data_IF_099098604532
#
_entry.id   IF_099098604532
#
_cell.length_a   1.000
_cell.length_b   1.000
_cell.length_c   1.000
_cell.angle_alpha   90.00
_cell.angle_beta   90.00
_cell.angle_gamma   90.00
#
_symmetry.space_group_name_H-M   'P 1'
#
loop_
_entity.id
_entity.type
_entity.pdbx_description
1 polymer ?
#
# COMPACT_ATOMS: atom_id res chain seq x y z
N UNK A 1 14.33 -21.49 21.75
CA UNK A 1 14.12 -22.51 20.19
C UNK A 1 14.09 -20.99 19.71
N UNK A 2 15.24 -20.84 18.21
CA UNK A 2 14.60 -20.10 17.32
C UNK A 2 14.45 -20.22 16.14
N UNK A 3 13.60 -19.47 15.34
CA UNK A 3 12.72 -19.80 14.07
C UNK A 3 13.00 -19.31 13.07
N UNK A 4 14.79 -19.13 13.16
CA UNK A 4 15.49 -18.38 12.55
C UNK A 4 15.28 -19.05 10.50
N UNK A 5 15.19 -17.94 9.39
CA UNK A 5 14.48 -18.40 7.92
C UNK A 5 14.19 -19.33 8.11
N UNK A 6 12.62 -18.90 8.36
CA UNK A 6 11.32 -20.00 7.95
C UNK A 6 11.13 -19.48 6.20
N UNK A 7 11.02 -20.88 5.64
CA UNK A 7 10.26 -20.38 4.62
C UNK A 7 8.53 -20.47 4.76
N UNK A 8 7.80 -20.05 3.97
CA UNK A 8 6.51 -20.07 3.94
C UNK A 8 5.77 -21.41 3.60
N UNK A 9 6.79 -22.41 2.77
CA UNK A 9 6.36 -23.95 2.30
C UNK A 9 6.68 -24.47 3.49
N UNK A 10 7.88 -24.17 5.24
CA UNK A 10 7.43 -25.24 6.20
C UNK A 10 6.51 -25.11 6.80
N UNK A 11 5.55 -24.34 6.49
CA UNK A 11 4.48 -23.74 7.45
C UNK A 11 3.26 -24.76 7.13
N UNK A 12 2.71 -25.70 7.92
CA UNK A 12 1.34 -26.60 7.76
C UNK A 12 0.72 -25.91 8.72
N UNK A 13 -0.57 -25.10 8.37
CA UNK A 13 -1.67 -24.92 8.66
C UNK A 13 -2.68 -25.83 8.91
N UNK A 14 -2.85 -26.35 10.79
CA UNK A 14 -3.54 -27.19 11.36
C UNK A 14 -4.88 -26.89 11.46
N UNK A 15 -5.08 -25.79 12.51
CA UNK A 15 -6.22 -25.15 12.84
C UNK A 15 -6.60 -23.54 12.77
N UNK A 16 -7.49 -22.94 12.71
CA UNK A 16 -7.92 -21.95 12.75
C UNK A 16 -8.03 -22.00 14.18
N UNK A 17 -7.25 -21.04 15.16
CA UNK A 17 -8.09 -21.23 16.98
C UNK A 17 -8.58 -19.79 16.81
N UNK A 18 -8.58 -18.51 16.33
CA UNK A 18 -9.03 -17.43 16.80
C UNK A 18 -9.20 -16.91 15.08
N UNK A 19 -10.33 -16.04 15.22
CA UNK A 19 -10.41 -14.70 13.75
C UNK A 19 -11.24 -13.87 14.58
N UNK A 20 -10.15 -12.75 13.55
CA UNK A 20 -11.05 -11.16 14.10
C UNK A 20 -10.91 -10.22 12.70
N UNK A 21 -11.37 -9.22 13.06
CA UNK A 21 -11.33 -8.33 11.55
C UNK A 21 -9.64 -7.59 11.53
N UNK A 22 -8.78 -7.94 12.73
CA UNK A 22 -7.39 -7.53 12.19
C UNK A 22 -6.18 -8.76 12.25
N UNK A 23 -6.67 -9.87 12.67
CA UNK A 23 -5.87 -11.09 12.65
C UNK A 23 -6.37 -12.13 13.22
N UNK A 24 -5.84 -13.03 12.40
CA UNK A 24 -6.18 -14.69 12.21
C UNK A 24 -5.21 -15.58 13.07
N UNK A 25 -5.68 -16.22 14.26
CA UNK A 25 -4.25 -17.13 14.60
C UNK A 25 -4.58 -18.39 14.49
N UNK A 26 -3.26 -19.29 14.26
CA UNK A 26 -3.51 -20.34 13.65
C UNK A 26 -2.67 -21.32 14.27
N UNK A 27 -3.04 -22.56 14.51
CA UNK A 27 -2.39 -23.82 15.37
C UNK A 27 -1.57 -23.94 14.12
N UNK A 28 -0.37 -24.30 13.87
CA UNK A 28 0.37 -24.29 13.18
C UNK A 28 1.87 -25.30 13.30
N UNK A 29 2.25 -26.18 12.15
CA UNK A 29 3.43 -26.84 12.37
C UNK A 29 4.74 -26.16 11.75
N UNK A 30 5.90 -26.25 12.12
CA UNK A 30 7.11 -25.65 11.69
C UNK A 30 7.68 -26.43 11.89
N UNK A 31 8.80 -27.38 11.18
CA UNK A 31 9.97 -28.60 11.36
C UNK A 31 9.22 -29.42 12.38
N UNK A 32 8.20 -30.05 12.16
CA UNK A 32 7.83 -30.96 13.52
C UNK A 32 7.50 -30.23 14.70
N UNK A 33 7.52 -29.40 14.98
CA UNK A 33 6.95 -28.01 16.08
C UNK A 33 5.45 -27.66 15.63
N UNK A 34 4.55 -27.94 16.84
CA UNK A 34 3.45 -27.54 17.20
C UNK A 34 3.38 -25.96 17.51
N UNK A 35 3.00 -25.07 17.03
CA UNK A 35 3.18 -23.47 17.35
C UNK A 35 2.08 -22.96 17.29
N UNK A 36 1.88 -21.58 17.81
CA UNK A 36 0.40 -21.08 17.47
C UNK A 36 1.34 -19.39 16.57
N UNK A 37 0.57 -19.56 15.79
CA UNK A 37 1.42 -18.45 14.65
C UNK A 37 0.18 -17.25 14.25
N UNK A 38 0.30 -16.12 14.60
CA UNK A 38 -0.66 -14.59 14.60
C UNK A 38 -0.54 -14.20 13.29
N UNK A 39 -1.35 -14.59 12.50
CA UNK A 39 -0.88 -13.49 11.07
C UNK A 39 -2.02 -12.27 10.98
N UNK A 40 -1.03 -11.39 11.29
CA UNK A 40 -1.38 -9.70 11.01
C UNK A 40 -2.08 -9.56 9.49
N UNK A 41 -3.26 -8.74 9.43
CA UNK A 41 -3.27 -7.87 8.41
C UNK A 41 -2.82 -6.27 8.87
N UNK A 42 -1.92 -6.26 8.36
CA UNK A 42 -1.33 -4.79 8.55
C UNK A 42 -1.86 -3.94 7.74
N UNK A 43 -2.89 -3.58 6.55
CA UNK A 43 -3.53 -2.60 6.09
C UNK A 43 -5.03 -2.61 7.04
N UNK A 44 -5.18 -3.38 7.73
CA UNK A 44 -6.35 -3.04 8.67
C UNK A 44 -5.66 -2.26 9.89
N UNK A 45 -4.51 -2.68 10.36
CA UNK A 45 -3.88 -2.41 11.74
C UNK A 45 -4.04 -0.69 11.27
N UNK A 46 -2.73 -0.32 10.01
CA UNK A 46 -2.34 0.92 9.76
C UNK A 46 -4.01 2.11 9.61
N UNK A 47 -4.65 1.43 9.05
CA UNK A 47 -5.39 2.67 9.19
C UNK A 47 -6.86 2.55 10.18
N UNK A 48 -6.51 1.72 11.38
CA UNK A 48 -6.82 1.83 12.20
C UNK A 48 -6.06 2.49 13.86
N UNK A 49 -4.89 2.37 13.53
CA UNK A 49 -3.66 2.91 13.78
C UNK A 49 -3.87 4.72 13.79
N UNK A 50 -4.14 5.04 12.44
CA UNK A 50 -4.43 6.36 11.85
C UNK A 50 -5.76 7.16 12.02
N UNK A 51 -7.09 5.47 12.59
CA UNK A 51 -7.83 6.19 12.99
C UNK A 51 -8.12 6.71 14.04
N UNK A 52 -7.11 6.13 15.26
CA UNK A 52 -7.20 6.39 16.58
C UNK A 52 -6.06 7.73 16.80
N UNK A 53 -5.09 7.88 15.98
CA UNK A 53 -4.28 9.35 15.75
C UNK A 53 -5.31 10.35 15.73
N UNK A 54 -6.42 10.19 14.39
CA UNK A 54 -7.36 11.61 14.30
C UNK A 54 -8.27 11.64 15.49
N UNK A 55 -8.94 10.82 15.75
CA UNK A 55 -9.67 10.31 16.88
C UNK A 55 -9.34 10.95 18.05
N UNK A 56 -7.78 11.12 18.59
CA UNK A 56 -7.08 11.72 19.45
C UNK A 56 -6.60 13.04 18.87
N UNK A 57 -7.24 13.75 17.93
CA UNK A 57 -6.71 15.04 17.38
C UNK A 57 -4.89 15.20 17.34
N UNK A 58 -4.30 14.03 16.56
CA UNK A 58 -2.87 14.36 16.38
C UNK A 58 -3.14 14.66 15.29
N UNK A 59 -3.44 14.46 13.94
CA UNK A 59 -3.73 15.07 13.29
C UNK A 59 -4.16 16.49 13.13
N UNK A 60 -4.62 16.97 13.64
CA UNK A 60 -5.35 18.49 13.73
C UNK A 60 -4.14 19.18 14.54
N UNK A 61 -3.39 18.51 15.00
CA UNK A 61 -2.12 19.14 15.32
C UNK A 61 -0.78 19.17 14.24
N UNK A 62 -0.98 18.59 13.42
CA UNK A 62 -0.01 19.11 12.54
C UNK A 62 1.25 17.72 12.73
N UNK A 63 0.65 16.66 13.78
CA UNK A 63 2.09 16.20 14.27
C UNK A 63 2.37 14.82 13.10
N UNK A 64 0.45 13.97 12.51
CA UNK A 64 0.83 13.29 11.76
C UNK A 64 0.09 13.30 10.51
N UNK A 65 -0.06 12.95 9.39
CA UNK A 65 -0.94 13.20 8.13
C UNK A 65 -2.29 12.99 8.66
N UNK A 66 -3.62 13.41 8.26
CA UNK A 66 -4.23 13.58 8.58
C UNK A 66 -5.19 12.40 7.99
N UNK A 67 -5.80 11.43 8.57
CA UNK A 67 -6.44 10.48 8.09
C UNK A 67 -7.45 10.62 7.54
N UNK A 68 -7.96 10.05 6.63
CA UNK A 68 -9.15 10.19 5.72
C UNK A 68 -10.18 9.29 5.29
N UNK A 69 -9.33 7.91 5.15
CA UNK A 69 -10.34 6.47 5.03
C UNK A 69 -9.27 5.57 4.72
N UNK A 70 -9.75 4.38 4.68
CA UNK A 70 -9.60 3.26 3.62
C UNK A 70 -10.29 3.12 2.98
N UNK A 71 -10.33 3.01 1.44
CA UNK A 71 -11.01 2.65 0.50
C UNK A 71 -11.37 0.75 0.30
N UNK A 72 -12.86 0.78 0.19
CA UNK A 72 -13.18 -0.87 -0.10
C UNK A 72 -14.20 -1.01 -1.08
N UNK A 73 -14.37 0.53 -2.03
CA UNK A 73 -14.71 0.20 -3.37
C UNK A 73 -14.21 1.72 -4.14
N UNK A 74 -13.61 1.88 -4.85
CA UNK A 74 -12.86 2.62 -5.61
C UNK A 74 -13.28 3.21 -7.24
N UNK A 75 -14.15 4.00 -7.05
CA UNK A 75 -14.83 4.81 -8.07
C UNK A 75 -13.61 5.12 -8.95
N UNK A 76 -13.44 4.68 -10.25
CA UNK A 76 -12.05 5.26 -10.83
C UNK A 76 -12.63 6.80 -12.22
N UNK A 77 -13.86 6.65 -12.07
CA UNK A 77 -14.04 7.65 -13.04
C UNK A 77 -13.76 9.05 -12.91
N UNK A 78 -13.37 9.83 -12.09
CA UNK A 78 -13.19 11.09 -11.45
C UNK A 78 -11.40 10.90 -11.36
N UNK A 79 -11.02 10.00 -11.03
CA UNK A 79 -9.59 9.88 -10.37
C UNK A 79 -8.57 10.21 -10.89
N UNK A 80 -8.17 11.18 -11.33
CA UNK A 80 -6.10 11.81 -12.52
C UNK A 80 -5.09 12.53 -11.28
N UNK A 81 -5.58 12.63 -9.47
CA UNK A 81 -5.06 13.01 -8.75
C UNK A 81 -3.52 13.05 -8.59
N UNK A 82 -3.54 11.30 -8.30
CA UNK A 82 -2.59 10.26 -8.03
C UNK A 82 -0.81 10.43 -9.05
N UNK A 83 -1.41 10.65 -10.49
CA UNK A 83 -0.34 10.90 -11.68
C UNK A 83 -0.16 11.93 -11.19
N UNK A 84 -0.71 13.36 -11.16
CA UNK A 84 -0.06 14.85 -10.84
C UNK A 84 0.88 14.87 -10.01
N UNK A 85 0.48 13.99 -8.78
CA UNK A 85 1.16 14.27 -7.71
C UNK A 85 2.15 13.57 -7.64
N UNK A 86 2.03 12.13 -8.12
CA UNK A 86 3.53 11.40 -8.98
C UNK A 86 4.50 11.97 -9.73
N UNK A 87 4.01 12.89 -10.48
CA UNK A 87 4.77 13.76 -11.30
C UNK A 87 5.76 14.96 -10.91
N UNK A 88 5.19 15.40 -9.65
CA UNK A 88 6.15 16.45 -8.71
C UNK A 88 6.83 16.13 -7.99
N UNK A 89 6.25 14.45 -7.63
CA UNK A 89 7.46 13.79 -6.86
C UNK A 89 8.06 13.68 -7.82
N UNK A 90 8.37 13.38 -8.65
CA UNK A 90 9.30 12.82 -9.81
C UNK A 90 10.08 13.93 -10.12
N UNK A 91 9.48 15.27 -10.40
CA UNK A 91 9.97 16.42 -10.58
C UNK A 91 11.32 16.62 -9.64
N UNK A 92 10.55 16.39 -8.02
CA UNK A 92 11.82 17.13 -7.45
C UNK A 92 12.38 15.69 -7.11
N UNK A 93 13.36 15.00 -8.33
CA UNK A 93 13.86 13.62 -8.51
C UNK A 93 13.99 12.59 -7.57
N UNK A 94 12.67 12.12 -6.73
CA UNK A 94 12.49 11.53 -6.21
C UNK A 94 11.81 10.00 -7.06
N UNK A 95 12.30 8.76 -6.99
CA UNK A 95 11.53 7.39 -7.28
C UNK A 95 11.12 7.41 -5.89
N UNK A 96 9.58 6.73 -5.83
CA UNK A 96 9.31 6.29 -5.11
C UNK A 96 9.26 4.82 -4.64
N UNK A 97 9.62 3.95 -5.83
CA UNK A 97 10.20 2.41 -5.84
C UNK A 97 9.11 1.74 -5.15
N UNK A 98 8.02 1.90 -4.48
CA UNK A 98 6.67 1.16 -3.89
C UNK A 98 5.52 1.72 -4.36
N UNK A 99 5.22 2.61 -5.77
CA UNK A 99 3.81 3.17 -6.18
C UNK A 99 2.57 2.43 -6.01
N UNK A 100 2.85 1.56 -4.61
CA UNK A 100 1.42 0.24 -4.83
C UNK A 100 0.57 1.25 -4.22
N UNK A 101 -0.79 1.07 -3.94
CA UNK A 101 -2.20 1.78 -4.01
C UNK A 101 -2.46 1.58 -2.54
N UNK A 102 -1.89 0.38 -1.65
CA UNK A 102 -1.75 0.26 -0.25
C UNK A 102 -0.79 1.83 0.16
N UNK A 103 0.16 2.62 -0.68
CA UNK A 103 0.78 3.81 -0.04
C UNK A 103 -0.12 4.88 -1.14
N UNK A 104 -1.23 4.83 -1.16
CA UNK A 104 -2.14 6.32 -1.81
C UNK A 104 -3.19 6.05 -1.09
N UNK A 105 -2.95 7.44 -0.27
CA UNK A 105 -4.49 7.84 0.52
C UNK A 105 -5.50 8.30 -0.20
N UNK A 106 -6.48 8.52 -0.25
CA UNK A 106 -7.55 9.54 -0.94
C UNK A 106 -8.32 10.25 -0.07
N UNK A 107 -8.38 11.29 0.08
CA UNK A 107 -9.34 12.12 0.96
C UNK A 107 -10.64 12.26 0.52
N UNK A 108 -11.41 11.79 1.78
CA UNK A 108 -13.14 11.14 1.51
C UNK A 108 -13.55 12.13 0.70
N UNK A 109 -13.43 13.67 1.61
CA UNK A 109 -14.64 14.90 1.22
C UNK A 109 -13.25 15.65 0.30
N UNK A 110 -12.48 15.23 -0.23
CA UNK A 110 -11.65 16.17 -1.03
C UNK A 110 -11.48 14.72 -2.20
N UNK A 111 -11.65 14.58 -3.07
CA UNK A 111 -11.16 13.46 -3.91
C UNK A 111 -10.21 13.66 -5.09
N UNK A 112 -9.98 14.58 -5.07
CA UNK A 112 -8.99 15.31 -6.12
C UNK A 112 -7.75 15.46 -4.47
N UNK A 113 -7.56 15.01 -3.45
CA UNK A 113 -6.64 14.97 -2.67
C UNK A 113 -6.15 14.05 -2.41
N UNK A 114 -4.77 12.98 -2.88
CA UNK A 114 -4.57 12.12 -2.53
C UNK A 114 -3.10 12.13 -2.07
N UNK A 115 -2.43 11.78 -0.69
CA UNK A 115 -1.39 11.39 -0.08
C UNK A 115 -0.92 10.02 -0.66
N UNK A 116 0.45 10.14 -0.87
CA UNK A 116 1.10 8.97 -1.10
C UNK A 116 1.83 9.24 0.09
N UNK A 117 2.19 8.01 0.70
CA UNK A 117 2.90 7.65 2.08
C UNK A 117 3.93 6.56 1.66
N UNK A 118 4.77 6.08 2.82
CA UNK A 118 6.15 5.17 2.62
C UNK A 118 7.02 5.71 1.70
N UNK A 119 7.84 6.16 2.01
CA UNK A 119 9.20 6.67 1.21
C UNK A 119 9.74 5.96 1.75
N UNK A 120 9.81 4.53 2.45
CA UNK A 120 11.16 3.70 2.91
C UNK A 120 12.21 3.27 1.91
N UNK A 121 11.66 3.01 0.44
CA UNK A 121 12.20 2.42 -0.49
C UNK A 121 12.92 3.92 -1.24
N UNK A 122 12.46 4.99 -1.15
CA UNK A 122 12.69 5.97 -1.93
C UNK A 122 13.85 5.69 -2.76
N UNK A 123 14.42 6.63 -3.66
CA UNK A 123 15.73 6.95 -4.11
C UNK A 123 15.55 8.68 -4.39
N UNK A 124 16.25 9.30 -4.39
CA UNK A 124 17.02 10.56 -4.85
C UNK A 124 17.85 10.56 -5.58
N UNK A 125 17.93 11.50 -6.69
CA UNK A 125 18.77 11.89 -7.42
C UNK A 125 18.68 13.45 -7.38
N UNK A 126 20.65 13.19 -7.70
CA UNK A 126 21.51 14.66 -7.55
C UNK A 126 21.05 15.25 -9.60
N UNK A 127 20.29 16.55 -9.08
CA UNK A 127 19.66 17.42 -10.27
C UNK A 127 20.70 17.50 -11.74
N UNK A 128 22.33 17.71 -11.42
CA UNK A 128 23.25 17.80 -11.98
C UNK A 128 23.88 16.37 -11.97
N UNK A 129 23.55 15.22 -11.76
CA UNK A 129 24.34 14.53 -12.14
C UNK A 129 23.15 12.93 -12.70
N UNK A 130 22.02 13.63 -12.84
CA UNK A 130 20.80 12.17 -12.89
C UNK A 130 21.35 11.78 -14.70
N UNK A 131 21.33 10.28 -14.39
CA UNK A 131 21.39 9.96 -15.61
C UNK A 131 20.29 9.50 -16.39
N UNK A 132 20.72 9.07 -17.78
CA UNK A 132 19.21 8.44 -18.46
C UNK A 132 18.57 7.42 -18.15
N UNK A 133 19.09 6.21 -17.57
CA UNK A 133 18.90 5.31 -16.68
C UNK A 133 17.83 5.48 -15.52
N UNK A 134 17.93 6.55 -14.59
CA UNK A 134 17.59 6.89 -13.42
C UNK A 134 15.99 7.92 -13.77
N UNK A 135 16.29 8.19 -15.11
CA UNK A 135 15.37 9.42 -15.74
C UNK A 135 14.18 8.10 -16.40
N UNK A 136 14.84 6.99 -16.88
CA UNK A 136 13.90 6.13 -17.36
C UNK A 136 13.14 5.75 -16.15
N UNK A 137 13.43 5.47 -14.88
CA UNK A 137 13.17 4.61 -13.91
C UNK A 137 11.63 5.39 -13.26
N UNK A 138 12.33 6.64 -13.44
CA UNK A 138 10.42 7.76 -13.09
C UNK A 138 9.86 7.46 -14.31
N UNK A 139 10.14 7.57 -15.50
CA UNK A 139 9.21 7.63 -16.55
C UNK A 139 8.15 5.86 -16.03
N UNK A 140 8.97 4.61 -15.95
CA UNK A 140 8.48 3.49 -15.99
C UNK A 140 7.80 3.66 -14.37
N UNK A 141 7.58 4.25 -13.48
CA UNK A 141 6.64 4.12 -12.41
C UNK A 141 5.84 4.97 -12.69
N UNK A 142 6.13 6.06 -13.48
CA UNK A 142 4.59 7.04 -14.23
C UNK A 142 4.05 6.30 -15.37
N UNK A 143 4.60 5.24 -15.59
CA UNK A 143 3.83 4.51 -16.42
C UNK A 143 2.92 3.06 -15.72
N UNK A 144 3.44 2.71 -15.18
CA UNK A 144 3.31 1.71 -13.95
C UNK A 144 2.18 2.14 -13.39
N UNK A 145 1.99 3.50 -12.24
CA UNK A 145 0.66 4.07 -12.37
C UNK A 145 -0.36 4.34 -13.09
N UNK A 146 -0.16 5.17 -14.18
CA UNK A 146 -0.99 4.75 -15.40
C UNK A 146 -1.28 3.57 -15.99
N UNK A 147 -0.99 2.44 -15.72
CA UNK A 147 -1.74 1.61 -16.00
C UNK A 147 -2.39 1.07 -14.70
N UNK A 148 -2.00 0.74 -13.63
CA UNK A 148 -3.19 1.00 -12.85
C UNK A 148 -4.55 1.30 -13.02
N UNK A 149 -4.61 3.15 -13.30
CA UNK A 149 -5.62 3.69 -13.44
C UNK A 149 -6.23 3.02 -14.56
N UNK A 150 -5.71 2.64 -15.55
CA UNK A 150 -6.49 2.10 -16.63
C UNK A 150 -7.47 0.82 -16.13
N UNK A 151 -6.57 -0.05 -15.35
CA UNK A 151 -7.15 -1.41 -15.09
C UNK A 151 -8.24 -1.09 -14.50
N UNK A 152 -8.31 -0.17 -13.27
CA UNK A 152 -8.66 -0.05 -12.32
C UNK A 152 -10.78 0.48 -13.06
N UNK A 153 -10.31 1.37 -13.90
CA UNK A 153 -11.29 1.96 -15.12
C UNK A 153 -12.17 1.06 -15.28
N UNK A 154 -11.27 0.04 -16.21
CA UNK A 154 -12.03 -1.04 -16.64
C UNK A 154 -12.41 -2.06 -16.30
N UNK A 155 -11.99 -2.39 -14.66
CA UNK A 155 -12.68 -2.89 -13.66
C UNK A 155 -13.84 -2.45 -12.75
N UNK A 156 -14.09 -1.34 -12.85
CA UNK A 156 -15.21 -0.23 -12.16
C UNK A 156 -16.17 -0.34 -13.52
N UNK A 157 -15.86 -0.33 -14.43
CA UNK A 157 -16.91 -0.57 -15.73
C UNK A 157 -17.66 -2.29 -15.78
N UNK A 158 -16.84 -2.82 -15.18
CA UNK A 158 -17.00 -4.35 -15.03
C UNK A 158 -17.71 -4.46 -13.87
N UNK A 159 -18.10 -3.92 -12.63
CA UNK A 159 -18.47 -3.73 -11.73
C UNK A 159 -17.75 -4.75 -10.81
N UNK A 160 -16.38 -5.16 -10.77
CA UNK A 160 -15.47 -6.25 -10.20
C UNK A 160 -14.41 -6.27 -10.88
N UNK A 161 -13.71 -6.01 -9.63
CA UNK A 161 -12.03 -6.03 -9.32
C UNK A 161 -11.19 -7.64 -10.03
N UNK A 162 -10.56 -7.48 -10.97
CA UNK A 162 -9.56 -8.46 -12.04
C UNK A 162 -8.56 -7.65 -12.79
N UNK A 163 -8.54 -6.88 -13.36
CA UNK A 163 -6.97 -6.48 -13.90
C UNK A 163 -5.95 -5.97 -12.88
N UNK A 164 -7.04 -4.62 -12.16
CA UNK A 164 -6.00 -4.10 -11.30
C UNK A 164 -5.96 -4.94 -9.94
N UNK A 165 -6.20 -5.77 -9.65
CA UNK A 165 -6.08 -6.84 -8.55
C UNK A 165 -4.24 -7.25 -8.54
N UNK A 166 -3.95 -7.56 -9.52
CA UNK A 166 -2.25 -7.79 -9.63
C UNK A 166 -1.63 -6.61 -9.08
N UNK A 167 -2.15 -4.81 -8.88
CA UNK A 167 -1.04 -4.35 -7.74
C UNK A 167 -1.65 -4.34 -6.65
N UNK A 168 -2.55 -5.25 -6.46
CA UNK A 168 -2.53 -5.68 -4.06
C UNK A 168 -1.67 -6.91 -4.04
N UNK A 169 -1.28 -7.82 -5.20
CA UNK A 169 -0.09 -9.07 -4.90
C UNK A 169 0.90 -9.06 -4.47
N UNK A 170 1.26 -7.83 -5.09
CA UNK A 170 2.88 -7.64 -4.77
C UNK A 170 3.46 -7.05 -3.81
#
# INVERSE_FOLDING_TARGET
MEFNDIEPAEITFQKQLFSSSFSVIFLVTIRNMTCVMKVLDIQVLESTAYRRLKAYGVCDRGLVPDFFGSIRKFDPAPYQPHLKILKEIHRALVLHDDPKPRNMMVVKDDPERVVWLDFDRAETFDEDLVTDEERQYLDEETEMVACFQRFLQADCKKGKLDQAYIFYCT
#
